data_IF_769675171824
#
_entry.id   IF_769675171824
#
_cell.length_a   1.000
_cell.length_b   1.000
_cell.length_c   1.000
_cell.angle_alpha   90.00
_cell.angle_beta   90.00
_cell.angle_gamma   90.00
#
_symmetry.space_group_name_H-M   'P 1'
#
loop_
_entity.id
_entity.type
_entity.pdbx_description
1 polymer ?
#
# COMPACT_ATOMS: atom_id res chain seq x y z
N UNK A 1 -12.98 -3.20 2.92
CA UNK A 1 -12.77 -3.17 4.40
C UNK A 1 -12.25 -1.66 4.60
N UNK A 2 -12.97 -0.89 5.87
CA UNK A 2 -12.49 0.77 5.77
C UNK A 2 -12.73 0.50 7.56
N UNK A 3 -11.83 0.91 8.26
CA UNK A 3 -11.10 1.32 9.84
C UNK A 3 -11.21 2.25 9.29
N UNK A 4 -12.28 2.96 10.67
CA UNK A 4 -12.27 4.31 11.21
C UNK A 4 -11.67 4.44 12.19
N UNK A 5 -10.67 5.33 12.14
CA UNK A 5 -9.19 4.96 13.20
C UNK A 5 -9.91 6.72 13.61
N UNK A 6 -10.44 7.09 15.12
CA UNK A 6 -10.75 8.37 15.53
C UNK A 6 -9.35 8.68 16.21
N UNK A 7 -8.62 10.00 16.03
CA UNK A 7 -7.50 10.70 16.24
C UNK A 7 -7.90 11.60 17.19
N UNK A 8 -7.53 11.54 18.46
CA UNK A 8 -7.22 13.02 19.44
C UNK A 8 -6.35 13.92 19.25
N UNK A 9 -5.99 14.91 18.39
CA UNK A 9 -4.93 15.54 18.40
C UNK A 9 -5.29 16.79 19.64
N UNK A 10 -4.41 17.03 20.06
CA UNK A 10 -4.37 18.36 21.12
C UNK A 10 -4.47 19.72 20.45
N UNK A 11 -5.31 20.49 20.94
CA UNK A 11 -6.14 21.50 20.25
C UNK A 11 -4.98 22.28 20.38
N UNK A 12 -4.84 23.14 19.36
CA UNK A 12 -4.03 24.33 19.15
C UNK A 12 -2.88 24.89 18.24
N UNK A 13 -3.10 24.26 17.57
CA UNK A 13 -1.57 24.05 16.38
C UNK A 13 -2.17 24.34 15.24
N UNK A 14 -1.12 24.83 14.14
CA UNK A 14 -1.38 24.62 12.41
C UNK A 14 -0.88 23.92 12.15
N UNK A 15 -2.16 22.90 11.44
CA UNK A 15 -1.71 22.18 11.12
C UNK A 15 -0.91 21.37 9.78
N UNK A 16 0.18 21.38 9.84
CA UNK A 16 0.62 21.60 8.27
C UNK A 16 1.09 19.31 7.92
N UNK A 17 0.14 19.59 6.63
CA UNK A 17 0.17 18.48 6.09
C UNK A 17 1.96 18.50 5.28
N UNK A 18 2.24 17.38 5.48
CA UNK A 18 3.68 17.17 5.31
C UNK A 18 4.09 16.25 3.98
N UNK A 19 4.09 15.93 2.94
CA UNK A 19 4.81 15.26 1.60
C UNK A 19 5.88 15.00 1.63
N UNK A 20 6.30 13.77 1.88
CA UNK A 20 7.32 13.56 1.49
C UNK A 20 8.22 13.71 0.11
N UNK A 21 8.62 14.77 -0.36
CA UNK A 21 9.17 15.22 -1.50
C UNK A 21 10.46 13.82 -1.70
N UNK A 22 10.20 12.94 -2.68
CA UNK A 22 11.24 12.32 -2.82
C UNK A 22 12.79 12.72 -3.46
N UNK A 23 13.28 12.99 -2.69
CA UNK A 23 15.18 13.32 -2.43
C UNK A 23 15.58 12.64 -1.64
N UNK A 24 15.35 11.22 -1.97
CA UNK A 24 16.29 9.98 -1.38
C UNK A 24 17.45 9.34 -2.37
N UNK A 25 18.79 9.90 -1.98
CA UNK A 25 20.19 9.26 -2.70
C UNK A 25 19.73 7.78 -3.36
N UNK A 26 19.90 7.48 -4.44
CA UNK A 26 19.79 5.93 -5.16
C UNK A 26 20.31 4.85 -4.32
N UNK A 27 21.30 4.74 -3.12
CA UNK A 27 22.36 3.92 -2.70
C UNK A 27 21.44 3.11 -1.64
N UNK A 28 20.39 3.52 -0.50
CA UNK A 28 20.14 2.81 0.39
C UNK A 28 19.16 2.18 -0.44
N UNK A 29 18.02 2.23 -1.25
CA UNK A 29 16.95 1.59 -1.79
C UNK A 29 17.01 -0.29 -1.36
N UNK A 30 17.68 -0.79 -1.57
CA UNK A 30 17.92 -2.23 -1.82
C UNK A 30 18.05 -2.66 -0.38
N UNK A 31 18.55 -2.41 0.61
CA UNK A 31 18.80 -2.41 2.65
C UNK A 31 17.50 -2.70 2.95
N UNK A 32 16.30 -1.75 2.39
CA UNK A 32 14.86 -1.63 2.99
C UNK A 32 13.89 -2.49 2.51
N UNK A 33 14.09 -3.39 1.32
CA UNK A 33 13.00 -3.96 0.80
C UNK A 33 12.62 -5.34 1.32
N UNK A 34 11.26 -4.96 2.10
CA UNK A 34 10.66 -5.70 2.77
C UNK A 34 9.51 -6.26 2.41
N UNK A 35 8.96 -7.56 2.29
CA UNK A 35 7.16 -8.13 1.50
C UNK A 35 6.65 -8.05 3.45
N UNK A 36 5.32 -7.51 2.97
CA UNK A 36 4.87 -7.40 4.19
C UNK A 36 4.00 -8.96 4.42
N UNK A 37 3.98 -9.03 5.64
CA UNK A 37 3.80 -10.76 6.02
C UNK A 37 3.02 -11.24 5.74
N UNK A 38 1.81 -10.57 5.04
CA UNK A 38 0.50 -10.99 4.71
C UNK A 38 0.72 -11.80 3.17
N UNK A 39 1.41 -10.76 2.23
CA UNK A 39 2.04 -11.23 1.02
C UNK A 39 2.87 -12.40 0.74
N UNK A 40 3.99 -12.74 2.06
CA UNK A 40 4.74 -14.09 2.01
C UNK A 40 4.21 -15.04 2.00
N UNK A 41 2.57 -15.28 2.21
CA UNK A 41 2.11 -16.31 1.85
C UNK A 41 1.79 -16.76 0.53
N UNK A 42 0.85 -15.46 0.07
CA UNK A 42 0.39 -15.39 -1.26
C UNK A 42 1.37 -15.55 -2.34
N UNK A 43 2.65 -15.02 -1.86
CA UNK A 43 3.52 -15.04 -3.23
C UNK A 43 4.28 -16.51 -3.27
N UNK A 44 4.15 -17.39 -2.11
CA UNK A 44 4.64 -18.95 -1.63
C UNK A 44 3.40 -19.34 -2.59
N UNK A 45 2.39 -19.49 -2.80
CA UNK A 45 1.02 -19.84 -3.44
C UNK A 45 0.95 -19.79 -4.83
N UNK A 46 1.47 -18.39 -5.01
CA UNK A 46 1.05 -18.21 -6.56
C UNK A 46 2.89 -18.69 -6.96
N UNK A 47 3.53 -19.10 -6.17
CA UNK A 47 5.18 -19.36 -7.62
C UNK A 47 5.33 -20.78 -7.51
N UNK A 48 4.14 -21.53 -6.75
CA UNK A 48 3.84 -22.97 -6.91
C UNK A 48 2.69 -23.09 -7.45
N UNK A 49 1.94 -22.03 -7.74
CA UNK A 49 0.68 -22.45 -8.96
C UNK A 49 1.37 -21.94 -10.72
N UNK A 50 2.28 -21.01 -10.43
CA UNK A 50 3.06 -21.13 -11.84
C UNK A 50 4.45 -21.65 -12.05
N UNK A 51 4.75 -22.60 -10.83
CA UNK A 51 5.73 -23.47 -11.47
C UNK A 51 4.78 -24.79 -11.80
N UNK A 52 3.83 -25.24 -11.38
CA UNK A 52 2.94 -26.17 -11.88
C UNK A 52 2.33 -26.07 -13.04
N UNK A 53 2.31 -24.72 -13.64
CA UNK A 53 1.75 -24.53 -14.94
C UNK A 53 3.22 -24.67 -15.98
N UNK A 54 3.96 -24.36 -15.71
CA UNK A 54 5.22 -23.67 -16.67
C UNK A 54 6.02 -25.33 -16.36
N UNK A 55 6.33 -25.99 -15.34
CA UNK A 55 6.56 -27.39 -15.27
C UNK A 55 6.67 -28.74 -16.57
N UNK A 56 5.24 -28.81 -16.60
CA UNK A 56 4.47 -29.24 -17.20
C UNK A 56 4.68 -29.17 -18.82
N UNK A 57 4.36 -27.96 -18.92
CA UNK A 57 4.34 -27.39 -20.48
C UNK A 57 5.98 -27.76 -20.85
N UNK A 58 7.06 -27.67 -20.00
CA UNK A 58 8.35 -27.87 -20.37
C UNK A 58 8.85 -29.07 -20.09
N UNK A 59 8.03 -30.15 -19.66
CA UNK A 59 8.31 -31.27 -19.41
C UNK A 59 7.21 -31.97 -20.70
N UNK A 60 6.02 -32.04 -20.93
CA UNK A 60 5.39 -32.66 -21.82
C UNK A 60 5.22 -31.99 -23.62
N UNK A 61 5.98 -31.10 -23.58
CA UNK A 61 5.54 -29.89 -24.97
C UNK A 61 6.94 -29.06 -25.50
N UNK A 62 8.08 -29.88 -24.99
CA UNK A 62 9.51 -29.36 -25.38
C UNK A 62 9.85 -28.43 -26.66
N UNK A 63 8.99 -29.28 -27.36
CA UNK A 63 9.33 -28.36 -28.92
C UNK A 63 8.24 -27.67 -29.00
N UNK A 64 7.50 -26.75 -28.19
CA UNK A 64 6.49 -25.47 -28.42
C UNK A 64 7.42 -24.38 -27.50
N UNK A 65 8.92 -24.50 -27.87
CA UNK A 65 9.87 -23.36 -27.33
C UNK A 65 9.27 -21.88 -27.30
N UNK A 66 8.43 -21.40 -28.21
CA UNK A 66 8.27 -20.24 -28.08
C UNK A 66 6.76 -19.95 -27.28
N UNK A 67 6.12 -20.91 -27.75
CA UNK A 67 4.55 -20.85 -26.46
C UNK A 67 5.19 -21.09 -25.11
N UNK A 68 6.16 -21.81 -24.62
CA UNK A 68 6.93 -22.13 -23.45
C UNK A 68 7.43 -21.12 -23.01
N UNK A 69 8.04 -20.32 -24.02
CA UNK A 69 8.99 -19.37 -23.34
C UNK A 69 8.03 -17.69 -23.32
N UNK A 70 7.20 -17.56 -23.97
CA UNK A 70 6.02 -16.70 -23.05
C UNK A 70 4.96 -16.82 -22.46
N UNK A 71 4.85 -18.01 -22.07
CA UNK A 71 3.94 -18.26 -20.77
C UNK A 71 4.79 -18.32 -19.66
N UNK A 72 6.14 -18.71 -20.15
CA UNK A 72 6.95 -18.38 -18.76
C UNK A 72 7.66 -16.67 -18.46
N UNK A 73 7.38 -16.02 -19.60
CA UNK A 73 7.97 -14.69 -19.26
C UNK A 73 6.55 -14.20 -19.07
N UNK A 74 5.33 -14.17 -19.40
CA UNK A 74 3.94 -13.53 -18.66
C UNK A 74 4.34 -13.93 -17.25
N UNK A 75 4.25 -15.31 -16.85
CA UNK A 75 4.39 -15.83 -15.36
C UNK A 75 5.01 -15.08 -14.52
N UNK A 76 6.47 -15.02 -15.15
CA UNK A 76 7.78 -14.25 -14.38
C UNK A 76 6.85 -12.73 -13.98
N UNK A 77 6.64 -12.01 -14.91
CA UNK A 77 6.37 -10.55 -14.94
C UNK A 77 5.10 -10.50 -14.16
N UNK A 78 3.66 -11.58 -14.19
CA UNK A 78 2.51 -11.42 -13.14
C UNK A 78 3.04 -11.22 -11.73
N UNK A 79 4.28 -12.40 -11.57
CA UNK A 79 5.24 -13.04 -10.13
C UNK A 79 5.68 -11.29 -9.99
N UNK A 80 6.33 -10.38 -10.72
CA UNK A 80 6.99 -9.74 -9.91
C UNK A 80 6.19 -8.37 -9.81
N UNK A 81 5.57 -8.47 -10.67
CA UNK A 81 4.37 -7.13 -10.16
C UNK A 81 3.27 -7.77 -8.70
N UNK A 82 3.31 -9.09 -8.41
CA UNK A 82 2.81 -9.36 -7.11
C UNK A 82 3.44 -8.90 -5.82
N UNK A 83 4.87 -9.59 -6.32
CA UNK A 83 6.51 -8.93 -5.07
C UNK A 83 6.30 -7.46 -4.76
N UNK A 84 6.35 -6.61 -6.20
CA UNK A 84 6.30 -5.33 -6.09
C UNK A 84 4.92 -4.87 -5.44
N UNK A 85 3.81 -5.33 -5.27
CA UNK A 85 2.64 -5.01 -5.05
C UNK A 85 2.65 -5.19 -3.46
N UNK A 86 3.24 -6.31 -2.99
CA UNK A 86 3.10 -6.49 -1.11
C UNK A 86 4.60 -6.29 -0.82
N UNK A 87 5.25 -5.51 -1.46
CA UNK A 87 6.53 -4.82 -0.84
C UNK A 87 6.28 -4.08 -0.01
N UNK A 88 6.77 -3.52 1.39
CA UNK A 88 6.52 -2.74 2.44
C UNK A 88 8.02 -2.36 3.15
N UNK A 89 8.29 -1.39 2.54
CA UNK A 89 9.92 -0.43 2.96
C UNK A 89 9.23 0.14 4.19
N UNK A 90 9.89 0.53 5.03
CA UNK A 90 10.21 1.35 6.46
C UNK A 90 10.65 2.57 5.50
N UNK A 91 9.54 3.35 6.44
CA UNK A 91 9.13 5.13 6.35
C UNK A 91 9.57 5.49 7.19
N UNK A 92 10.45 6.79 6.89
CA UNK A 92 11.08 7.72 8.39
C UNK A 92 10.89 8.57 8.19
N UNK A 93 10.00 9.51 8.90
CA UNK A 93 9.41 10.67 8.46
C UNK A 93 11.28 11.67 8.39
N UNK A 94 11.95 12.32 8.11
CA UNK A 94 12.79 12.83 8.45
C UNK A 94 12.87 14.05 9.05
N UNK A 95 11.81 14.89 9.26
CA UNK A 95 11.37 16.17 9.97
C UNK A 95 11.17 16.35 11.39
N UNK A 96 10.99 17.29 12.09
CA UNK A 96 9.51 17.19 13.67
C UNK A 96 8.48 16.84 13.02
N UNK A 97 8.10 15.70 13.89
CA UNK A 97 6.85 15.26 13.38
C UNK A 97 5.69 16.06 14.84
N UNK A 98 6.49 16.82 15.40
CA UNK A 98 5.47 17.71 16.11
C UNK A 98 4.44 18.30 15.51
N UNK A 99 3.01 18.86 15.50
CA UNK A 99 2.30 19.22 15.09
C UNK A 99 1.88 18.88 13.64
N UNK A 100 3.02 17.99 13.08
CA UNK A 100 2.37 17.61 11.44
C UNK A 100 1.59 16.31 11.19
N UNK A 101 0.61 16.14 10.54
CA UNK A 101 0.35 14.87 9.56
C UNK A 101 0.94 14.36 8.74
N UNK A 102 1.53 13.05 8.84
CA UNK A 102 2.43 12.58 8.02
C UNK A 102 1.35 12.09 7.03
N UNK A 103 1.80 11.63 5.76
CA UNK A 103 0.61 11.11 4.54
C UNK A 103 0.69 9.41 4.97
N UNK A 104 -0.21 9.04 5.14
CA UNK A 104 -0.69 7.53 5.32
C UNK A 104 -0.22 6.57 4.57
N UNK A 105 -0.33 6.96 2.99
CA UNK A 105 -0.33 6.18 1.96
C UNK A 105 0.79 6.64 1.05
N UNK A 106 1.65 6.03 0.40
CA UNK A 106 1.85 6.21 -1.19
C UNK A 106 0.80 6.92 -2.23
N UNK A 107 0.94 8.02 -2.81
CA UNK A 107 -0.37 7.94 -3.53
C UNK A 107 -0.36 9.62 -4.30
N UNK A 108 -1.36 10.03 -5.26
CA UNK A 108 -1.46 10.98 -5.48
C UNK A 108 -2.87 11.78 -4.45
N UNK A 109 -2.99 12.98 -4.39
CA UNK A 109 -3.63 13.78 -3.57
C UNK A 109 -4.75 14.32 -4.71
N UNK A 110 -6.05 13.46 -4.18
CA UNK A 110 -6.97 13.92 -5.30
C UNK A 110 -8.48 14.83 -5.10
N UNK A 111 -8.49 15.20 -3.33
CA UNK A 111 -9.24 15.62 -2.97
C UNK A 111 -8.59 16.01 -1.62
N UNK A 112 -9.14 17.62 -1.89
CA UNK A 112 -8.93 18.53 -0.05
C UNK A 112 -10.07 18.80 -0.23
N UNK A 113 -11.01 19.00 0.48
CA UNK A 113 -12.48 19.52 0.74
C UNK A 113 -12.92 19.57 2.22
N UNK A 114 -13.45 20.28 2.69
CA UNK A 114 -14.10 19.85 4.35
C UNK A 114 -15.56 19.48 3.81
N UNK A 115 -15.75 18.10 5.13
CA UNK A 115 -17.15 17.59 5.08
C UNK A 115 -17.32 17.04 6.55
N UNK A 116 -18.77 17.22 6.69
CA UNK A 116 -19.89 17.47 7.74
C UNK A 116 -19.01 15.65 8.11
N UNK A 117 -18.44 15.35 9.10
CA UNK A 117 -18.27 13.93 9.38
C UNK A 117 -19.23 13.21 10.80
N UNK A 118 -20.25 12.73 10.51
CA UNK A 118 -22.05 12.08 10.90
C UNK A 118 -21.59 11.20 12.07
N UNK A 119 -20.70 10.30 11.96
CA UNK A 119 -20.79 9.18 12.46
C UNK A 119 -19.69 9.29 14.09
N UNK A 120 -18.42 9.93 14.59
CA UNK A 120 -17.78 10.19 15.60
C UNK A 120 -17.59 11.54 16.04
N UNK A 121 -17.43 13.10 14.94
CA UNK A 121 -16.72 13.81 15.87
C UNK A 121 -18.04 14.99 15.24
N UNK A 122 -19.17 14.37 14.51
CA UNK A 122 -20.56 15.39 14.45
C UNK A 122 -20.04 16.97 13.75
N UNK A 123 -18.81 16.97 13.35
CA UNK A 123 -18.65 18.47 12.68
C UNK A 123 -18.09 18.42 11.50
N UNK A 124 -17.57 19.84 10.97
CA UNK A 124 -17.03 19.53 9.90
C UNK A 124 -15.51 19.05 9.99
N UNK A 125 -14.70 18.39 9.01
CA UNK A 125 -13.43 18.41 9.28
C UNK A 125 -12.86 18.57 7.82
N UNK A 126 -11.26 18.37 7.51
CA UNK A 126 -10.77 18.53 6.32
C UNK A 126 -10.16 16.84 5.90
N UNK A 127 -11.02 16.82 4.80
CA UNK A 127 -10.83 15.61 4.36
C UNK A 127 -9.76 15.70 3.24
N UNK A 128 -8.94 14.52 3.49
CA UNK A 128 -8.01 14.27 2.47
C UNK A 128 -7.77 13.07 1.90
N UNK A 129 -8.53 13.10 0.42
CA UNK A 129 -8.24 12.11 -0.49
C UNK A 129 -7.24 11.39 -1.02
N UNK A 130 -6.25 10.53 -1.20
CA UNK A 130 -5.31 9.98 -1.79
C UNK A 130 -6.00 8.80 -2.39
N UNK A 131 -5.03 8.88 -3.77
CA UNK A 131 -5.84 7.75 -4.88
C UNK A 131 -4.26 6.96 -4.62
N UNK A 132 -4.22 5.83 -4.50
CA UNK A 132 -3.50 4.73 -4.72
C UNK A 132 -3.38 3.83 -5.88
N UNK A 133 -2.33 4.07 -6.85
CA UNK A 133 -2.29 3.19 -8.05
C UNK A 133 -1.55 1.80 -7.55
N UNK A 134 -1.58 0.83 -8.28
CA UNK A 134 -0.84 -0.29 -8.08
C UNK A 134 0.35 -0.60 -8.54
N UNK A 135 0.92 0.35 -8.69
CA UNK A 135 2.67 0.45 -8.58
C UNK A 135 2.52 1.31 -7.45
N UNK A 136 2.01 1.70 -6.98
CA UNK A 136 2.84 2.33 -5.69
C UNK A 136 3.05 1.16 -4.19
N UNK A 137 3.78 1.45 -3.03
CA UNK A 137 3.05 0.57 -2.17
C UNK A 137 1.85 0.41 -1.32
N UNK A 138 1.62 -0.44 -1.31
CA UNK A 138 0.16 -1.13 -1.04
C UNK A 138 0.05 -1.30 0.45
N UNK A 139 0.89 -0.22 1.32
CA UNK A 139 0.52 -0.30 2.56
C UNK A 139 0.21 1.20 3.60
N UNK A 140 -0.34 1.17 4.52
CA UNK A 140 -0.56 2.43 5.08
C UNK A 140 0.43 2.66 6.55
N UNK A 141 0.12 3.22 7.09
CA UNK A 141 0.85 3.79 7.92
C UNK A 141 0.35 4.85 8.86
N UNK A 142 0.22 4.64 9.94
CA UNK A 142 -0.53 5.48 10.60
C UNK A 142 0.27 7.10 10.83
N UNK A 143 -1.04 8.54 10.60
CA UNK A 143 -0.66 9.58 10.21
C UNK A 143 0.25 10.18 11.43
N UNK A 144 -0.14 9.93 12.63
CA UNK A 144 0.11 10.60 13.81
C UNK A 144 0.12 9.75 14.49
N UNK A 145 0.48 9.81 15.94
CA UNK A 145 0.71 8.68 17.25
C UNK A 145 -0.41 9.16 17.66
N UNK A 146 -0.77 7.57 18.48
CA UNK A 146 -2.20 8.03 19.02
C UNK A 146 -2.61 6.74 19.55
N UNK A 147 -3.61 6.41 20.64
CA UNK A 147 -3.89 5.63 20.75
C UNK A 147 -5.23 5.51 19.39
N UNK A 148 -5.21 4.29 20.31
CA UNK A 148 -7.16 2.89 19.26
C UNK A 148 -7.89 3.42 19.84
N UNK A 149 -8.45 3.91 20.07
CA UNK A 149 -9.91 4.25 21.28
C UNK A 149 -11.10 3.14 20.74
N UNK A 150 -11.51 2.84 19.34
CA UNK A 150 -12.28 2.37 18.68
C UNK A 150 -11.61 1.80 17.76
N UNK A 151 -11.97 0.13 17.42
CA UNK A 151 -11.82 -0.33 15.91
C UNK A 151 -13.87 -1.02 15.41
N UNK A 152 -13.59 -0.47 14.25
CA UNK A 152 -15.11 -1.17 13.77
C UNK A 152 -14.78 -1.65 12.56
N UNK A 153 -15.69 -2.91 12.19
CA UNK A 153 -15.45 -3.80 10.97
C UNK A 153 -16.93 -3.42 10.16
N UNK A 154 -17.22 -2.50 9.02
CA UNK A 154 -17.82 -2.16 8.26
C UNK A 154 -18.15 -3.18 7.20
N UNK A 155 -19.16 -4.19 6.71
CA UNK A 155 -19.23 -4.70 5.36
C UNK A 155 -19.49 -3.90 4.89
N UNK A 156 -18.64 -4.34 3.65
CA UNK A 156 -19.07 -2.96 2.44
C UNK A 156 -18.60 -3.87 1.02
N UNK A 157 -19.42 -3.45 -0.26
CA UNK A 157 -18.94 -3.85 -1.34
C UNK A 157 -17.30 -3.60 -1.20
N UNK A 158 -16.90 -4.04 -2.75
CA UNK A 158 -15.52 -3.88 -3.25
C UNK A 158 -15.83 -2.78 -4.45
N UNK A 159 -15.62 -2.09 -4.61
CA UNK A 159 -15.62 -0.87 -5.95
C UNK A 159 -14.44 -0.80 -5.99
N UNK A 160 -14.18 -0.42 -7.42
CA UNK A 160 -13.39 -0.02 -7.94
C UNK A 160 -13.23 1.52 -7.83
N UNK A 161 -12.36 2.32 -7.24
CA UNK A 161 -12.46 3.54 -6.88
C UNK A 161 -11.68 4.11 -8.38
#
# INVERSE_FOLDING_TARGET
MRYVVTWKIKSGGIIKIAFMKKKFKRIRKLKDYRIHREGTSILVVAFLVFALVNAPLWYFFPQNVIFNSIVSLVSLVVYLLMVNFFRSPKRIFPGDVENVIVAPADGKVVVIEKVFEPDHFKDERMQVSIFMSPMNVHANWYPVDGVVTRVEHQKGKFHKA
#
